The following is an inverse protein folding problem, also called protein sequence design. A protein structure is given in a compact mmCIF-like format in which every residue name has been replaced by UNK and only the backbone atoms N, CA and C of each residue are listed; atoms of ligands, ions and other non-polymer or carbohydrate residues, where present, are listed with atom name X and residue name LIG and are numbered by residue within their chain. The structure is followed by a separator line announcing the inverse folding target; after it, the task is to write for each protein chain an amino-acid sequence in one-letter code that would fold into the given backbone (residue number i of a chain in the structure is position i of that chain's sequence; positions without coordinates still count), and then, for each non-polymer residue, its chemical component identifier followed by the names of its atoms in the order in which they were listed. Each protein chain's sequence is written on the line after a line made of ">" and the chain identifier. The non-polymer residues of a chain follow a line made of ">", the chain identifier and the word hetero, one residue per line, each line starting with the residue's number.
data_IF_199108676221
#
_entry.id   IF_199108676221
#
_cell.length_a   1.000
_cell.length_b   1.000
_cell.length_c   1.000
_cell.angle_alpha   90.00
_cell.angle_beta   90.00
_cell.angle_gamma   90.00
#
_symmetry.space_group_name_H-M   'P 1'
#
loop_
_entity.id
_entity.type
_entity.pdbx_description
1 polymer ?
2 polymer ?
3 polymer ?
4 non-polymer ?
5 non-polymer ?
6 water ?
#
loop_
_entity_poly.entity_id
_entity_poly.type
_entity_poly.pdbx_seq_one_letter_code
_entity_poly.pdbx_strand_id
2 'polydeoxyribonucleotide' '(DC)(DC)(DA)(DG)(DG)(DT)(DC)(DA)(DG)(DA)(DG)(DT)(DG)(DA)(DC)(DC)(DT)(DG)(DA)' ?
3 'polydeoxyribonucleotide' '(DT)(DC)(DA)(DG)(DG)(DT)(DC)(DA)(DC)(DT)(DC)(DT)(DG)(DA)(DC)(DC)(DT)(DG)(DG)' ?
#
# COMPACT_ATOMS: atom_id res chain seq x y z
N UNK A 2 -12.27 12.14 -23.18
CA UNK A 2 -10.98 11.87 -22.54
C UNK A 2 -9.95 12.94 -22.90
N UNK A 3 -9.55 13.77 -21.92
CA UNK A 3 -8.56 14.83 -22.14
C UNK A 3 -7.15 14.27 -22.37
N UNK A 4 -6.37 14.93 -23.22
CA UNK A 4 -4.98 14.55 -23.37
C UNK A 4 -4.15 15.17 -22.23
N UNK A 5 -4.49 14.76 -21.00
CA UNK A 5 -3.81 15.23 -19.80
C UNK A 5 -3.53 14.06 -18.87
N UNK A 6 -2.60 14.27 -17.94
CA UNK A 6 -2.21 13.25 -17.00
C UNK A 6 -2.67 13.59 -15.58
N UNK A 7 -2.98 12.56 -14.80
CA UNK A 7 -3.31 12.75 -13.40
C UNK A 7 -2.14 13.36 -12.65
N UNK A 8 -2.39 14.50 -12.01
CA UNK A 8 -1.36 15.18 -11.24
C UNK A 8 -0.95 14.40 -9.99
N UNK A 9 -1.76 13.42 -9.60
CA UNK A 9 -1.45 12.62 -8.41
C UNK A 9 -0.65 11.36 -8.76
N UNK A 10 -1.06 10.58 -9.76
CA UNK A 10 -0.42 9.28 -9.97
C UNK A 10 0.17 9.10 -11.39
N UNK A 11 -0.09 10.04 -12.28
CA UNK A 11 0.48 9.99 -13.62
C UNK A 11 -0.31 9.16 -14.63
N UNK A 12 -1.42 8.56 -14.18
CA UNK A 12 -2.28 7.80 -15.09
C UNK A 12 -3.00 8.81 -15.97
N UNK A 13 -3.69 8.33 -16.99
CA UNK A 13 -4.47 9.22 -17.85
C UNK A 13 -5.53 9.93 -17.04
N UNK A 14 -5.67 11.24 -17.22
CA UNK A 14 -6.70 11.97 -16.51
C UNK A 14 -8.04 11.70 -17.16
N UNK A 15 -9.10 11.66 -16.36
CA UNK A 15 -10.45 11.55 -16.89
C UNK A 15 -11.07 12.92 -17.05
N UNK A 16 -10.54 13.89 -16.31
CA UNK A 16 -11.07 15.24 -16.34
C UNK A 16 -10.41 16.10 -15.28
N UNK A 17 -10.98 17.28 -15.09
CA UNK A 17 -10.47 18.24 -14.13
C UNK A 17 -11.35 18.14 -12.89
N UNK A 18 -10.88 17.44 -11.87
CA UNK A 18 -11.72 17.09 -10.72
C UNK A 18 -11.17 17.70 -9.43
N UNK A 19 -12.06 18.34 -8.67
CA UNK A 19 -11.71 18.93 -7.39
C UNK A 19 -10.54 19.91 -7.56
N UNK A 20 -10.45 20.54 -8.73
CA UNK A 20 -9.45 21.55 -8.98
C UNK A 20 -8.13 21.09 -9.57
N UNK A 21 -8.01 19.81 -9.91
CA UNK A 21 -6.78 19.31 -10.53
C UNK A 21 -7.09 18.30 -11.64
N UNK A 22 -6.14 18.09 -12.54
CA UNK A 22 -6.31 17.02 -13.52
C UNK A 22 -6.08 15.71 -12.81
N UNK A 23 -7.05 14.81 -12.91
CA UNK A 23 -6.92 13.56 -12.17
C UNK A 23 -7.64 12.40 -12.86
N UNK A 24 -7.22 11.19 -12.52
CA UNK A 24 -7.86 9.98 -13.02
C UNK A 24 -9.10 9.70 -12.18
N UNK A 25 -9.91 8.74 -12.62
CA UNK A 25 -11.09 8.32 -11.87
C UNK A 25 -10.72 7.78 -10.49
N UNK A 26 -9.59 7.09 -10.40
CA UNK A 26 -9.17 6.52 -9.14
C UNK A 26 -8.90 7.59 -8.10
N UNK A 27 -8.09 8.57 -8.46
CA UNK A 27 -7.70 9.59 -7.50
C UNK A 27 -8.89 10.50 -7.18
N UNK A 28 -9.77 10.72 -8.17
CA UNK A 28 -11.02 11.45 -7.92
C UNK A 28 -11.86 10.79 -6.83
N UNK A 29 -12.10 9.49 -6.98
CA UNK A 29 -12.91 8.74 -6.02
C UNK A 29 -12.23 8.65 -4.66
N UNK A 30 -10.92 8.46 -4.67
CA UNK A 30 -10.16 8.34 -3.44
C UNK A 30 -10.27 9.63 -2.64
N UNK A 31 -10.12 10.77 -3.30
CA UNK A 31 -10.25 12.04 -2.59
C UNK A 31 -11.70 12.26 -2.15
N UNK A 32 -12.65 11.94 -3.04
CA UNK A 32 -14.07 11.96 -2.72
C UNK A 32 -14.40 11.22 -1.42
N UNK A 33 -13.83 10.03 -1.27
CA UNK A 33 -14.09 9.22 -0.08
C UNK A 33 -13.40 9.79 1.16
N UNK A 34 -12.33 10.54 0.95
CA UNK A 34 -11.56 11.08 2.08
C UNK A 34 -12.28 12.26 2.74
N UNK A 35 -13.02 13.02 1.95
CA UNK A 35 -13.73 14.18 2.50
C UNK A 35 -15.01 13.73 3.21
N UNK A 36 -15.26 12.43 3.22
CA UNK A 36 -16.44 11.87 3.85
C UNK A 36 -16.06 10.96 5.03
N UNK A 39 -11.10 9.90 7.86
CA UNK A 39 -10.21 8.82 7.49
C UNK A 39 -8.87 8.94 8.23
N UNK A 40 -8.27 7.81 8.58
CA UNK A 40 -6.94 7.81 9.20
C UNK A 40 -6.00 6.85 8.51
N UNK A 41 -5.11 7.38 7.68
CA UNK A 41 -4.10 6.56 7.02
C UNK A 41 -2.75 6.76 7.71
N UNK A 42 -2.00 5.68 7.85
CA UNK A 42 -0.66 5.74 8.39
C UNK A 42 0.33 5.24 7.35
N UNK A 43 1.32 6.05 7.03
CA UNK A 43 2.41 5.60 6.16
C UNK A 43 3.31 4.60 6.90
N UNK A 44 3.57 3.44 6.28
CA UNK A 44 4.43 2.44 6.93
C UNK A 44 5.91 2.75 6.77
N UNK A 45 6.21 3.77 5.97
CA UNK A 45 7.58 4.19 5.72
C UNK A 45 7.86 5.53 6.39
N UNK A 46 8.25 6.53 5.60
CA UNK A 46 8.67 7.83 6.14
C UNK A 46 7.93 9.02 5.53
N UNK A 47 6.68 8.80 5.11
CA UNK A 47 5.81 9.84 4.56
C UNK A 47 6.34 10.49 3.29
N UNK A 48 7.08 9.72 2.50
CA UNK A 48 7.70 10.26 1.29
C UNK A 48 7.56 9.28 0.11
N UNK A 49 6.47 8.49 0.14
CA UNK A 49 6.27 7.45 -0.87
C UNK A 49 5.97 8.01 -2.25
N UNK A 50 6.49 7.34 -3.26
CA UNK A 50 6.21 7.66 -4.65
C UNK A 50 4.79 7.21 -5.01
N UNK A 51 4.04 8.09 -5.66
CA UNK A 51 2.73 7.70 -6.18
C UNK A 51 2.82 7.71 -7.70
N UNK A 52 2.87 6.51 -8.29
CA UNK A 52 3.08 6.34 -9.73
C UNK A 52 2.35 5.08 -10.20
N UNK A 53 1.22 5.28 -10.88
CA UNK A 53 0.34 4.17 -11.23
C UNK A 53 1.01 3.18 -12.20
N UNK A 54 1.71 3.70 -13.19
CA UNK A 54 2.35 2.87 -14.21
C UNK A 54 3.38 1.93 -13.61
N UNK A 55 4.02 2.34 -12.52
CA UNK A 55 5.02 1.49 -11.88
C UNK A 55 4.47 0.78 -10.64
N UNK A 56 3.14 0.86 -10.48
CA UNK A 56 2.42 0.14 -9.44
C UNK A 56 2.89 0.54 -8.05
N UNK A 57 3.15 1.84 -7.89
CA UNK A 57 3.60 2.39 -6.61
C UNK A 57 2.50 3.24 -5.99
N UNK A 58 2.07 2.87 -4.79
CA UNK A 58 1.14 3.73 -4.07
C UNK A 58 1.16 3.43 -2.56
N UNK A 59 0.69 4.40 -1.80
CA UNK A 59 0.60 4.40 -0.34
C UNK A 59 -0.61 5.23 0.00
N UNK A 60 -1.53 4.70 0.80
CA UNK A 60 -2.78 5.44 1.07
C UNK A 60 -2.53 6.80 1.72
N UNK A 61 -1.69 6.82 2.75
CA UNK A 61 -1.40 8.06 3.44
C UNK A 61 -0.72 9.08 2.53
N UNK A 62 0.25 8.62 1.75
CA UNK A 62 0.99 9.52 0.88
C UNK A 62 0.16 9.89 -0.35
N UNK A 63 -0.75 9.01 -0.75
CA UNK A 63 -1.66 9.32 -1.86
C UNK A 63 -2.55 10.49 -1.47
N UNK A 64 -3.10 10.42 -0.26
CA UNK A 64 -3.98 11.49 0.20
C UNK A 64 -3.20 12.78 0.39
N UNK A 65 -2.02 12.70 0.98
CA UNK A 65 -1.19 13.90 1.11
C UNK A 65 -0.83 14.51 -0.23
N UNK A 66 -0.64 13.68 -1.27
CA UNK A 66 -0.29 14.21 -2.58
C UNK A 66 -1.51 14.83 -3.26
N UNK A 67 -2.70 14.25 -3.06
CA UNK A 67 -3.94 14.88 -3.52
C UNK A 67 -4.03 16.31 -3.00
N UNK A 68 -3.81 16.47 -1.70
CA UNK A 68 -3.84 17.78 -1.08
C UNK A 68 -2.72 18.68 -1.60
N UNK A 69 -1.52 18.12 -1.68
CA UNK A 69 -0.35 18.84 -2.22
C UNK A 69 -0.56 19.46 -3.59
N UNK A 70 -1.13 18.71 -4.54
CA UNK A 70 -1.28 19.22 -5.90
C UNK A 70 -2.49 20.13 -6.04
N UNK A 71 -3.32 20.21 -4.99
CA UNK A 71 -4.36 21.22 -4.93
C UNK A 71 -5.82 20.78 -4.89
N UNK A 72 -6.11 19.50 -4.63
CA UNK A 72 -7.52 19.08 -4.57
C UNK A 72 -8.23 19.67 -3.36
N UNK A 73 -9.44 20.16 -3.57
CA UNK A 73 -10.28 20.69 -2.50
C UNK A 73 -11.73 20.30 -2.71
N UNK B 4 1.89 -18.36 24.19
CA UNK B 4 1.93 -18.92 22.84
C UNK B 4 2.65 -17.95 21.90
N UNK B 5 3.21 -18.49 20.81
CA UNK B 5 4.12 -17.74 19.95
C UNK B 5 3.47 -16.62 19.14
N UNK B 6 4.28 -15.63 18.75
CA UNK B 6 3.81 -14.56 17.88
C UNK B 6 4.19 -14.80 16.43
N UNK B 7 3.41 -14.22 15.52
CA UNK B 7 3.75 -14.25 14.09
C UNK B 7 5.11 -13.59 13.85
N UNK B 8 6.01 -14.32 13.19
CA UNK B 8 7.36 -13.80 12.94
C UNK B 8 7.37 -12.73 11.85
N UNK B 9 6.26 -12.58 11.13
CA UNK B 9 6.17 -11.56 10.09
C UNK B 9 5.66 -10.23 10.64
N UNK B 10 4.57 -10.25 11.42
CA UNK B 10 3.93 -8.99 11.80
C UNK B 10 3.73 -8.83 13.31
N UNK B 11 3.96 -9.89 14.08
CA UNK B 11 3.87 -9.79 15.53
C UNK B 11 2.49 -9.96 16.12
N UNK B 12 1.51 -10.25 15.26
CA UNK B 12 0.17 -10.63 15.71
C UNK B 12 0.30 -12.02 16.35
N UNK B 13 -0.74 -12.46 17.06
CA UNK B 13 -0.72 -13.81 17.62
C UNK B 13 -0.64 -14.83 16.50
N UNK B 14 0.24 -15.81 16.65
CA UNK B 14 0.37 -16.86 15.64
C UNK B 14 -0.74 -17.87 15.81
N UNK B 15 -1.24 -18.39 14.69
CA UNK B 15 -2.30 -19.39 14.73
C UNK B 15 -1.75 -20.79 14.55
N UNK B 16 -0.52 -20.86 14.04
CA UNK B 16 0.10 -22.14 13.76
C UNK B 16 1.42 -21.99 13.05
N UNK B 17 1.96 -23.13 12.61
CA UNK B 17 3.25 -23.16 11.98
C UNK B 17 3.00 -23.34 10.49
N UNK B 18 3.07 -22.23 9.76
CA UNK B 18 2.64 -22.21 8.37
C UNK B 18 3.81 -21.94 7.43
N UNK B 19 3.98 -22.81 6.45
CA UNK B 19 5.02 -22.67 5.43
C UNK B 19 6.38 -22.56 6.11
N UNK B 20 6.54 -23.25 7.24
CA UNK B 20 7.81 -23.33 7.92
C UNK B 20 8.09 -22.21 8.91
N UNK B 21 7.07 -21.42 9.22
CA UNK B 21 7.21 -20.25 10.07
C UNK B 21 6.01 -20.09 11.02
N UNK B 22 6.26 -19.74 12.28
CA UNK B 22 5.15 -19.38 13.16
C UNK B 22 4.51 -18.09 12.68
N UNK B 23 3.21 -18.14 12.38
CA UNK B 23 2.57 -16.99 11.75
C UNK B 23 1.07 -16.93 11.97
N UNK B 24 0.49 -15.76 11.72
CA UNK B 24 -0.94 -15.54 11.94
C UNK B 24 -1.71 -15.94 10.69
N UNK B 25 -3.03 -15.97 10.78
CA UNK B 25 -3.85 -16.34 9.63
C UNK B 25 -3.70 -15.34 8.47
N UNK B 26 -3.47 -14.08 8.79
CA UNK B 26 -3.31 -13.06 7.76
C UNK B 26 -2.08 -13.32 6.93
N UNK B 27 -0.93 -13.46 7.59
CA UNK B 27 0.30 -13.63 6.86
C UNK B 27 0.33 -14.99 6.16
N UNK B 28 -0.28 -16.00 6.79
CA UNK B 28 -0.46 -17.30 6.15
C UNK B 28 -1.17 -17.18 4.81
N UNK B 29 -2.34 -16.54 4.83
CA UNK B 29 -3.15 -16.37 3.63
C UNK B 29 -2.44 -15.52 2.58
N UNK B 30 -1.77 -14.47 3.03
CA UNK B 30 -1.04 -13.60 2.13
C UNK B 30 0.07 -14.36 1.39
N UNK B 31 0.81 -15.19 2.11
CA UNK B 31 1.86 -15.97 1.47
C UNK B 31 1.25 -17.02 0.55
N UNK B 32 0.16 -17.65 1.01
CA UNK B 32 -0.63 -18.58 0.20
C UNK B 32 -0.97 -17.99 -1.16
N UNK B 33 -1.48 -16.76 -1.15
CA UNK B 33 -1.88 -16.10 -2.39
C UNK B 33 -0.67 -15.70 -3.23
N UNK B 34 0.45 -15.41 -2.59
CA UNK B 34 1.62 -14.96 -3.34
C UNK B 34 2.19 -16.11 -4.16
N UNK B 35 2.16 -17.31 -3.60
CA UNK B 35 2.76 -18.46 -4.29
C UNK B 35 1.84 -19.04 -5.35
N UNK B 36 0.61 -18.54 -5.44
CA UNK B 36 -0.32 -19.01 -6.48
C UNK B 36 -0.23 -18.09 -7.69
N UNK B 40 3.40 -7.56 -10.24
CA UNK B 40 3.96 -8.06 -8.99
C UNK B 40 4.40 -6.89 -8.10
N UNK B 41 4.45 -7.11 -6.80
CA UNK B 41 4.48 -6.03 -5.82
C UNK B 41 5.68 -5.10 -5.92
N UNK B 42 5.44 -3.80 -5.85
CA UNK B 42 6.51 -2.82 -5.89
C UNK B 42 6.40 -1.91 -4.66
N UNK B 43 7.51 -1.74 -3.96
CA UNK B 43 7.55 -0.81 -2.83
C UNK B 43 7.67 0.62 -3.33
N UNK B 44 6.81 1.52 -2.82
CA UNK B 44 6.87 2.93 -3.24
C UNK B 44 7.85 3.74 -2.41
N UNK B 45 8.47 3.10 -1.42
CA UNK B 45 9.44 3.77 -0.55
C UNK B 45 10.85 3.21 -0.75
N UNK B 46 11.44 2.66 0.31
CA UNK B 46 12.83 2.22 0.24
C UNK B 46 13.03 0.76 0.67
N UNK B 47 12.00 -0.04 0.44
CA UNK B 47 12.02 -1.48 0.71
C UNK B 47 12.35 -1.78 2.17
N UNK B 48 11.86 -0.92 3.05
CA UNK B 48 12.11 -1.03 4.48
C UNK B 48 10.87 -0.64 5.28
N UNK B 49 9.69 -0.89 4.69
CA UNK B 49 8.44 -0.51 5.33
C UNK B 49 8.17 -1.34 6.58
N UNK B 50 7.58 -0.70 7.58
CA UNK B 50 7.24 -1.37 8.82
C UNK B 50 6.12 -2.39 8.59
N UNK B 51 6.36 -3.63 9.02
CA UNK B 51 5.34 -4.67 8.96
C UNK B 51 4.99 -5.12 10.38
N UNK B 52 3.82 -4.69 10.85
CA UNK B 52 3.36 -5.08 12.17
C UNK B 52 1.85 -5.30 12.12
N UNK B 53 1.24 -5.67 13.23
CA UNK B 53 -0.17 -6.07 13.19
C UNK B 53 -1.08 -4.91 12.80
N UNK B 54 -0.55 -3.69 12.91
CA UNK B 54 -1.28 -2.48 12.55
C UNK B 54 -1.07 -2.07 11.09
N UNK B 55 0.16 -2.26 10.61
CA UNK B 55 0.62 -1.66 9.36
C UNK B 55 0.84 -2.65 8.22
N UNK B 56 0.63 -3.94 8.47
CA UNK B 56 1.05 -5.00 7.55
C UNK B 56 0.37 -4.93 6.18
N UNK B 57 -0.84 -4.38 6.12
CA UNK B 57 -1.60 -4.34 4.86
C UNK B 57 -1.11 -3.24 3.92
N UNK B 58 -0.32 -2.32 4.45
CA UNK B 58 0.05 -1.11 3.72
C UNK B 58 0.98 -1.39 2.54
N UNK B 59 2.10 -2.06 2.78
CA UNK B 59 3.03 -2.35 1.69
C UNK B 59 3.16 -3.85 1.41
N UNK B 60 2.52 -4.28 0.33
CA UNK B 60 2.54 -5.68 -0.08
C UNK B 60 3.95 -6.19 -0.38
N UNK B 61 4.73 -5.37 -1.08
CA UNK B 61 6.09 -5.74 -1.45
C UNK B 61 6.92 -6.05 -0.21
N UNK B 62 6.87 -5.17 0.78
CA UNK B 62 7.64 -5.40 1.99
C UNK B 62 7.08 -6.51 2.86
N UNK B 63 5.76 -6.73 2.81
CA UNK B 63 5.19 -7.82 3.58
C UNK B 63 5.70 -9.14 3.02
N UNK B 64 5.74 -9.26 1.70
CA UNK B 64 6.22 -10.51 1.09
C UNK B 64 7.71 -10.71 1.37
N UNK B 65 8.49 -9.64 1.25
CA UNK B 65 9.91 -9.74 1.58
C UNK B 65 10.13 -10.16 3.03
N UNK B 66 9.28 -9.67 3.94
CA UNK B 66 9.38 -10.06 5.33
C UNK B 66 9.06 -11.55 5.50
N UNK B 67 8.05 -12.03 4.78
CA UNK B 67 7.71 -13.46 4.78
C UNK B 67 8.90 -14.33 4.38
N UNK B 68 9.56 -13.94 3.29
CA UNK B 68 10.73 -14.66 2.81
C UNK B 68 11.90 -14.58 3.78
N UNK B 69 12.11 -13.40 4.36
CA UNK B 69 13.20 -13.18 5.30
C UNK B 69 13.17 -14.13 6.49
N UNK B 70 11.98 -14.38 7.02
CA UNK B 70 11.86 -15.21 8.21
C UNK B 70 11.72 -16.67 7.84
N UNK B 71 11.69 -16.97 6.53
CA UNK B 71 11.80 -18.33 6.06
C UNK B 71 10.58 -19.03 5.50
N UNK B 72 9.53 -18.30 5.16
CA UNK B 72 8.39 -18.96 4.53
C UNK B 72 8.77 -19.52 3.17
N UNK B 73 8.35 -20.75 2.88
CA UNK B 73 8.74 -21.40 1.64
C UNK B 73 7.58 -22.10 0.92
X LIG E 1 -4.48 9.33 -10.36
X LIG F 1 3.75 6.48 2.44
X LIG G 1 -10.91 5.50 0.40
X LIG H 1 1.32 -11.99 10.71
X LIG I 1 7.56 -1.12 1.21
#
# INVERSE_FOLDING_TARGET
>A
SKPKRLCQVCGDHASGFHYGVWSCEGCKAFFKRSIQGHVDYVCPATNNCTIDKHRRKSCQACRLRKCLEVGMTKGGQRKERR
>B
SKPKRLCQVCGDHASGFHYGVWSCEGCKAFFKRSIQGHVDYVCPATNNCTIDKHRRKSCQACRLRKCLEVGMTKGGQRKERR
>E hetero
1 ZN ZN
>F hetero
1 ZN ZN
>G hetero
1 NA NA
>H hetero
1 ZN ZN
>I hetero
1 ZN ZN
#
